data_IF_760178950137
#
_entry.id   IF_760178950137
#
_cell.length_a   1.000
_cell.length_b   1.000
_cell.length_c   1.000
_cell.angle_alpha   90.00
_cell.angle_beta   90.00
_cell.angle_gamma   90.00
#
_symmetry.space_group_name_H-M   'P 1'
#
loop_
_entity.id
_entity.type
_entity.pdbx_description
1 polymer ?
#
# COMPACT_ATOMS: atom_id res chain seq x y z
N UNK A 1 1.32 35.81 -13.50
CA UNK A 1 2.37 35.17 -14.21
C UNK A 1 1.16 33.54 -14.39
N UNK A 2 1.11 33.16 -15.73
CA UNK A 2 0.23 32.21 -16.14
C UNK A 2 -0.89 31.86 -16.08
N UNK A 3 -1.37 33.11 -16.49
CA UNK A 3 -2.92 33.06 -16.48
C UNK A 3 -3.80 32.15 -17.52
N UNK A 4 -3.12 32.16 -18.96
CA UNK A 4 -3.38 31.01 -19.43
C UNK A 4 -3.68 29.61 -19.67
N UNK A 5 -2.32 29.21 -18.73
CA UNK A 5 -1.95 27.94 -18.14
C UNK A 5 -3.20 27.28 -17.20
N UNK A 6 -3.33 28.55 -16.19
CA UNK A 6 -4.86 28.08 -15.37
C UNK A 6 -5.74 27.85 -15.48
N UNK A 7 -6.21 28.57 -16.71
CA UNK A 7 -7.54 28.35 -17.46
C UNK A 7 -8.10 27.49 -17.50
N UNK A 8 -6.53 27.20 -19.20
CA UNK A 8 -6.60 26.09 -19.71
C UNK A 8 -7.13 24.91 -18.96
N UNK A 9 -5.85 24.58 -17.65
CA UNK A 9 -5.66 23.37 -16.40
C UNK A 9 -7.17 23.47 -16.03
N UNK A 10 -7.70 24.49 -15.43
CA UNK A 10 -9.51 24.14 -14.93
C UNK A 10 -9.94 23.75 -15.98
N UNK A 11 -10.20 24.11 -17.02
CA UNK A 11 -11.33 23.91 -18.13
C UNK A 11 -10.57 21.99 -18.42
N UNK A 12 -9.77 22.13 -18.68
CA UNK A 12 -9.37 20.40 -19.12
C UNK A 12 -9.78 19.14 -18.50
N UNK A 13 -9.39 20.23 -16.93
CA UNK A 13 -9.81 19.06 -15.68
C UNK A 13 -11.22 18.96 -15.50
N UNK A 14 -11.35 19.99 -15.36
CA UNK A 14 -13.07 19.76 -15.06
C UNK A 14 -13.90 19.16 -16.12
N UNK A 15 -13.26 19.28 -17.46
CA UNK A 15 -14.01 18.31 -18.62
C UNK A 15 -13.69 16.80 -18.20
N UNK A 16 -12.41 16.99 -18.10
CA UNK A 16 -12.27 15.12 -17.69
C UNK A 16 -12.50 14.65 -16.64
N UNK A 17 -12.77 15.61 -15.41
CA UNK A 17 -13.67 15.09 -14.64
C UNK A 17 -15.35 14.66 -14.61
N UNK A 18 -16.01 15.87 -15.54
CA UNK A 18 -17.11 15.50 -15.98
C UNK A 18 -17.54 13.79 -16.68
N UNK A 19 -15.91 13.64 -17.50
CA UNK A 19 -16.40 12.61 -18.87
C UNK A 19 -16.19 11.10 -17.47
N UNK A 20 -15.08 11.66 -16.47
CA UNK A 20 -15.52 10.48 -15.34
C UNK A 20 -16.33 10.10 -14.71
N UNK A 21 -17.26 10.70 -14.50
CA UNK A 21 -18.38 10.99 -13.65
C UNK A 21 -19.72 10.37 -14.77
N UNK A 22 -19.59 10.33 -16.09
CA UNK A 22 -20.16 10.17 -16.64
C UNK A 22 -19.59 8.28 -17.25
N UNK A 23 -18.52 8.39 -17.12
CA UNK A 23 -18.28 6.85 -17.46
C UNK A 23 -18.65 6.29 -15.99
N UNK A 24 -18.59 6.81 -14.59
CA UNK A 24 -19.01 5.88 -13.78
C UNK A 24 -20.44 5.62 -13.88
N UNK A 25 -21.29 6.14 -13.80
CA UNK A 25 -22.45 5.88 -14.39
C UNK A 25 -23.22 5.31 -14.80
N UNK A 26 -22.32 5.37 -16.23
CA UNK A 26 -22.33 4.35 -16.94
C UNK A 26 -22.26 2.95 -17.42
N UNK A 27 -20.94 2.77 -16.78
CA UNK A 27 -20.40 1.62 -16.64
C UNK A 27 -20.15 0.89 -15.15
N UNK A 28 -20.58 1.97 -13.95
CA UNK A 28 -19.83 1.02 -12.41
C UNK A 28 -21.44 1.13 -12.30
N UNK A 29 -22.17 2.00 -12.16
CA UNK A 29 -23.52 1.85 -11.26
C UNK A 29 -24.84 1.01 -12.44
N UNK A 30 -24.49 0.64 -13.46
CA UNK A 30 -25.32 -0.27 -14.05
C UNK A 30 -25.34 -1.60 -13.94
N UNK A 31 -24.94 -1.95 -12.84
CA UNK A 31 -24.77 -2.85 -12.41
C UNK A 31 -24.46 -4.21 -12.86
N UNK A 32 -23.67 -4.04 -14.52
CA UNK A 32 -22.95 -4.67 -15.34
C UNK A 32 -21.08 -5.17 -14.91
N UNK A 33 -21.04 -4.54 -13.75
CA UNK A 33 -19.42 -4.97 -13.27
C UNK A 33 -19.77 -5.36 -12.71
N UNK A 34 -19.08 -6.91 -11.84
CA UNK A 34 -18.68 -7.62 -11.31
C UNK A 34 -17.48 -6.87 -10.40
N UNK A 35 -17.23 -6.56 -9.06
CA UNK A 35 -16.35 -6.16 -8.26
C UNK A 35 -15.06 -6.11 -8.40
N UNK A 36 -14.57 -7.13 -9.38
CA UNK A 36 -13.21 -7.47 -9.84
C UNK A 36 -12.90 -6.71 -11.36
N UNK A 37 -14.03 -6.30 -11.74
CA UNK A 37 -13.53 -5.51 -13.43
C UNK A 37 -12.95 -4.62 -13.45
N UNK A 38 -12.25 -4.51 -13.47
CA UNK A 38 -10.92 -3.18 -13.71
C UNK A 38 -11.71 -2.44 -15.31
N UNK A 39 -12.42 -2.80 -15.98
CA UNK A 39 -12.37 -2.19 -17.02
C UNK A 39 -13.27 -1.05 -17.31
N UNK A 40 -13.72 -0.43 -16.39
CA UNK A 40 -14.80 1.08 -16.75
C UNK A 40 -13.65 1.83 -16.15
N UNK A 41 -12.14 1.57 -15.01
CA UNK A 41 -11.33 2.08 -14.10
C UNK A 41 -10.53 2.70 -15.96
N UNK A 42 -9.80 1.48 -16.25
CA UNK A 42 -9.13 1.21 -17.41
C UNK A 42 -9.90 2.30 -18.47
N UNK A 43 -11.53 2.08 -19.07
CA UNK A 43 -11.57 3.12 -19.83
C UNK A 43 -11.66 4.96 -19.24
N UNK A 44 -12.34 4.83 -17.91
CA UNK A 44 -11.93 6.33 -17.74
C UNK A 44 -10.68 6.83 -17.46
N UNK A 45 -9.12 6.16 -17.10
CA UNK A 45 -8.13 6.47 -17.46
C UNK A 45 -7.76 6.68 -19.02
N UNK A 46 -7.56 6.02 -19.65
CA UNK A 46 -7.77 6.38 -21.11
C UNK A 46 -8.47 7.40 -21.67
N UNK A 47 -9.96 7.31 -21.29
CA UNK A 47 -10.91 9.00 -21.87
C UNK A 47 -9.81 10.37 -21.12
N UNK A 48 -9.75 9.95 -20.21
CA UNK A 48 -9.39 11.60 -19.16
C UNK A 48 -7.91 12.13 -19.40
N UNK A 49 -6.87 10.56 -20.01
CA UNK A 49 -5.57 11.11 -20.40
C UNK A 49 -6.32 11.42 -21.73
N UNK A 50 -6.44 10.93 -23.04
CA UNK A 50 -6.88 11.44 -24.38
C UNK A 50 -7.23 12.64 -24.74
N UNK A 51 -8.24 12.89 -23.43
CA UNK A 51 -8.50 14.44 -23.56
C UNK A 51 -8.23 15.64 -23.17
N UNK A 52 -7.49 15.16 -22.13
CA UNK A 52 -6.61 16.29 -21.17
C UNK A 52 -5.13 16.40 -22.53
N UNK A 53 -5.03 15.50 -22.89
CA UNK A 53 -3.38 15.52 -23.89
C UNK A 53 -4.23 16.11 -25.47
N UNK A 54 -5.37 15.84 -26.03
CA UNK A 54 -5.32 16.49 -26.85
C UNK A 54 -5.85 18.21 -26.44
N UNK A 55 -6.77 18.35 -25.56
CA UNK A 55 -7.04 19.67 -25.26
C UNK A 55 -5.17 20.50 -24.52
N UNK A 56 -4.63 20.14 -23.74
CA UNK A 56 -3.51 20.49 -23.64
C UNK A 56 -2.96 21.04 -25.34
N UNK A 57 -2.87 19.69 -25.91
CA UNK A 57 -2.17 20.01 -27.52
C UNK A 57 -2.59 21.04 -28.12
N UNK A 58 -3.41 21.70 -27.79
CA UNK A 58 -4.21 22.72 -29.15
C UNK A 58 -3.52 24.09 -28.16
N UNK A 59 -3.05 24.31 -27.18
CA UNK A 59 -3.21 25.53 -26.60
C UNK A 59 -1.70 25.49 -25.61
N UNK A 60 -0.85 24.65 -26.00
CA UNK A 60 0.57 24.01 -25.61
C UNK A 60 1.14 22.86 -26.29
N UNK A 61 0.99 22.76 -27.87
CA UNK A 61 1.42 22.08 -28.69
C UNK A 61 3.04 21.32 -28.71
N UNK A 62 3.94 22.08 -27.98
CA UNK A 62 4.81 21.45 -27.80
C UNK A 62 5.31 21.53 -26.57
N UNK A 63 4.31 21.78 -25.50
CA UNK A 63 4.66 21.32 -23.77
C UNK A 63 4.79 19.31 -23.59
N UNK A 64 6.18 19.11 -23.28
CA UNK A 64 5.60 17.42 -23.73
C UNK A 64 4.46 17.15 -21.79
N UNK A 65 3.92 15.89 -21.60
CA UNK A 65 3.10 15.48 -20.68
C UNK A 65 3.77 14.36 -19.84
N UNK A 66 3.83 14.50 -18.67
CA UNK A 66 4.52 13.02 -18.00
C UNK A 66 3.30 12.24 -17.31
N UNK A 67 2.63 11.45 -18.35
CA UNK A 67 0.64 11.04 -17.97
C UNK A 67 0.97 9.73 -17.47
N UNK A 68 0.17 9.27 -16.70
CA UNK A 68 0.57 8.02 -15.96
C UNK A 68 0.32 6.65 -16.68
N UNK A 69 -0.70 6.73 -17.75
CA UNK A 69 -0.96 5.74 -18.97
C UNK A 69 -0.64 5.89 -19.68
N UNK A 70 -0.40 4.71 -20.81
CA UNK A 70 0.11 4.91 -22.03
C UNK A 70 -0.90 3.62 -23.37
N UNK A 71 -0.44 4.19 -24.26
CA UNK A 71 -1.38 3.83 -25.25
C UNK A 71 -0.99 2.40 -25.60
N UNK A 72 -0.32 1.24 -25.32
CA UNK A 72 0.48 -0.19 -25.46
C UNK A 72 -0.74 -1.03 -25.65
N UNK A 73 -1.57 -1.10 -24.72
CA UNK A 73 -2.69 -1.50 -24.24
C UNK A 73 -3.73 -1.96 -25.71
N UNK A 74 -3.80 -0.38 -26.02
CA UNK A 74 -4.74 0.22 -27.11
C UNK A 74 -4.40 -0.31 -28.27
N UNK A 75 -3.28 -0.28 -28.85
CA UNK A 75 -2.68 -0.89 -29.91
C UNK A 75 -2.59 -2.18 -30.15
N UNK A 76 -2.69 -3.22 -29.28
CA UNK A 76 -2.21 -5.00 -29.50
C UNK A 76 -3.70 -5.27 -30.18
N UNK A 77 -2.95 -5.96 -32.24
CA UNK A 77 -4.01 -6.62 -32.46
C UNK A 77 -5.18 -7.59 -32.12
N UNK A 78 -6.00 -7.16 -30.84
CA UNK A 78 -6.68 -8.44 -30.12
C UNK A 78 -8.21 -7.80 -29.66
N UNK A 79 -9.45 -8.49 -30.07
CA UNK A 79 -10.96 -7.84 -30.03
C UNK A 79 -10.61 -6.85 -29.04
N UNK A 80 -10.28 -7.91 -27.44
CA UNK A 80 -10.48 -6.71 -26.35
C UNK A 80 -10.26 -5.14 -26.52
N UNK A 81 -8.35 -5.35 -26.87
CA UNK A 81 -7.92 -3.68 -27.19
C UNK A 81 -8.22 -2.90 -28.26
N UNK A 82 -9.04 -3.51 -29.56
CA UNK A 82 -9.87 -3.01 -30.27
C UNK A 82 -11.49 -2.33 -29.56
N UNK A 83 -11.94 -3.48 -29.05
CA UNK A 83 -12.97 -2.82 -28.07
C UNK A 83 -12.50 -1.54 -27.49
N UNK A 84 -12.40 -1.65 -26.61
CA UNK A 84 -11.07 -0.48 -25.86
C UNK A 84 -11.22 0.84 -26.40
N UNK A 85 -10.27 0.62 -27.67
CA UNK A 85 -9.61 1.71 -28.40
C UNK A 85 -11.28 2.45 -28.85
N UNK A 86 -12.10 1.47 -29.30
CA UNK A 86 -13.12 1.98 -29.94
C UNK A 86 -14.25 3.22 -28.70
N UNK A 87 -13.85 2.08 -27.67
CA UNK A 87 -14.68 2.99 -26.49
C UNK A 87 -14.32 3.88 -26.19
N UNK A 88 -13.06 4.07 -25.98
CA UNK A 88 -11.89 5.25 -25.46
C UNK A 88 -12.28 6.33 -26.68
N UNK A 89 -12.20 6.22 -27.69
CA UNK A 89 -12.38 7.10 -28.81
C UNK A 89 -13.86 8.01 -29.03
N UNK A 90 -14.87 6.76 -29.09
CA UNK A 90 -16.49 7.32 -28.98
C UNK A 90 -16.86 8.48 -27.87
N UNK A 91 -15.84 8.07 -26.42
CA UNK A 91 -16.06 8.55 -25.13
C UNK A 91 -15.38 10.05 -25.38
N UNK A 92 -14.57 10.24 -25.45
CA UNK A 92 -13.43 11.62 -25.93
C UNK A 92 -14.22 12.04 -27.03
N UNK A 93 -14.63 11.76 -28.06
CA UNK A 93 -14.77 12.34 -29.26
C UNK A 93 -16.74 12.82 -29.18
N UNK A 94 -17.78 12.80 -28.03
CA UNK A 94 -18.81 12.92 -28.09
C UNK A 94 -18.39 14.21 -26.57
N UNK A 95 -17.12 14.71 -26.36
CA UNK A 95 -16.90 15.72 -25.59
C UNK A 95 -15.94 16.68 -26.65
N UNK A 96 -15.86 16.52 -27.91
CA UNK A 96 -14.90 17.20 -28.92
C UNK A 96 -15.99 17.81 -29.52
N UNK A 97 -15.87 19.11 -30.27
CA UNK A 97 -16.74 19.71 -31.17
C UNK A 97 -16.39 19.11 -32.72
N UNK A 98 -15.82 17.96 -33.03
CA UNK A 98 -14.99 17.54 -34.10
C UNK A 98 -14.19 16.40 -33.83
N UNK A 99 -14.51 14.89 -34.33
CA UNK A 99 -13.79 13.85 -33.98
C UNK A 99 -12.05 14.10 -33.75
N UNK A 100 -11.62 13.37 -33.46
CA UNK A 100 -10.03 13.42 -33.36
C UNK A 100 -9.86 12.15 -32.89
N UNK A 101 -8.65 11.65 -33.29
CA UNK A 101 -7.85 10.13 -32.78
C UNK A 101 -7.52 10.38 -31.49
N UNK A 102 -7.82 9.30 -31.09
CA UNK A 102 -7.02 9.11 -29.02
C UNK A 102 -5.93 8.66 -29.27
N UNK A 103 -4.63 9.03 -30.26
CA UNK A 103 -3.17 9.03 -29.94
C UNK A 103 -2.38 9.87 -29.34
N UNK A 104 -3.06 10.99 -28.98
CA UNK A 104 -3.00 11.71 -27.89
C UNK A 104 -2.43 11.47 -26.47
N UNK A 105 -3.21 10.30 -26.03
CA UNK A 105 -2.61 9.66 -25.32
C UNK A 105 -1.07 9.38 -25.02
N UNK A 106 -0.46 9.02 -26.12
CA UNK A 106 0.77 9.02 -25.82
C UNK A 106 2.03 10.14 -25.88
N UNK A 107 1.12 11.06 -25.78
CA UNK A 107 1.92 12.43 -24.94
C UNK A 107 2.22 12.60 -23.86
N UNK A 108 1.68 11.27 -23.02
CA UNK A 108 2.05 11.10 -21.87
C UNK A 108 3.17 10.45 -21.03
N UNK A 109 3.71 9.97 -22.65
CA UNK A 109 5.51 9.23 -22.62
C UNK A 109 6.27 9.86 -22.11
N UNK A 110 6.62 11.29 -21.73
CA UNK A 110 7.66 12.10 -21.44
C UNK A 110 8.05 11.18 -19.89
N UNK A 111 9.61 11.43 -19.78
CA UNK A 111 10.31 10.90 -19.12
C UNK A 111 10.58 11.49 -17.60
N UNK A 112 10.31 13.07 -18.05
CA UNK A 112 10.09 13.88 -16.56
C UNK A 112 11.56 14.50 -16.95
N UNK A 113 12.06 15.17 -15.79
CA UNK A 113 13.57 15.47 -16.04
C UNK A 113 13.54 17.42 -15.17
N UNK A 114 15.01 17.52 -14.90
CA UNK A 114 15.12 18.84 -14.29
C UNK A 114 15.37 20.07 -14.81
N UNK A 115 15.06 19.58 -16.49
CA UNK A 115 15.12 20.99 -16.86
C UNK A 115 13.77 21.24 -18.08
N UNK A 116 13.74 22.74 -18.64
CA UNK A 116 12.62 23.06 -19.57
C UNK A 116 10.65 22.72 -18.38
N UNK A 117 9.81 22.61 -19.39
CA UNK A 117 8.62 22.53 -19.02
C UNK A 117 8.20 22.21 -19.66
N UNK A 118 7.07 21.03 -18.62
CA UNK A 118 6.46 19.93 -18.60
C UNK A 118 5.15 19.99 -17.77
N UNK A 119 3.83 19.33 -18.39
CA UNK A 119 2.79 18.83 -17.30
C UNK A 119 3.15 17.14 -17.05
N UNK A 120 2.32 17.56 -15.50
CA UNK A 120 2.00 16.43 -14.77
C UNK A 120 0.89 15.72 -14.88
N UNK A 121 0.39 14.51 -15.09
CA UNK A 121 -1.17 14.41 -15.17
C UNK A 121 -1.17 12.82 -14.27
N UNK A 122 -2.35 12.85 -13.94
CA UNK A 122 -3.28 11.59 -13.23
C UNK A 122 -4.42 11.47 -13.50
N UNK A 123 -4.73 10.95 -14.78
CA UNK A 123 -5.64 10.80 -15.28
C UNK A 123 -6.91 10.78 -14.20
N UNK A 124 -6.83 9.49 -13.34
CA UNK A 124 -7.98 8.80 -12.40
C UNK A 124 -7.09 8.71 -11.40
N UNK A 125 -6.95 9.87 -9.86
CA UNK A 125 -5.90 9.07 -8.89
C UNK A 125 -6.58 8.89 -7.77
N UNK A 126 -6.58 7.54 -7.14
CA UNK A 126 -7.76 6.99 -6.27
C UNK A 126 -8.16 6.33 -7.08
N UNK A 127 -8.15 4.99 -8.31
CA UNK A 127 -8.81 4.20 -8.94
C UNK A 127 -9.68 3.00 -7.87
N UNK A 128 -9.13 2.68 -7.19
CA UNK A 128 -9.99 1.77 -5.94
C UNK A 128 -11.32 2.86 -5.37
N UNK A 129 -10.87 3.72 -5.06
CA UNK A 129 -11.49 5.03 -4.37
C UNK A 129 -12.99 5.14 -5.73
N UNK A 130 -12.48 5.13 -6.96
CA UNK A 130 -13.66 5.21 -8.18
C UNK A 130 -14.06 4.38 -8.77
N UNK A 131 -13.35 2.71 -8.24
CA UNK A 131 -14.42 1.69 -8.66
C UNK A 131 -15.55 1.59 -7.47
N UNK A 132 -15.44 2.04 -6.36
CA UNK A 132 -16.29 1.76 -4.96
C UNK A 132 -17.24 3.20 -4.88
N UNK A 133 -16.95 4.04 -5.52
CA UNK A 133 -17.82 5.37 -5.55
C UNK A 133 -17.15 6.01 -4.44
N UNK A 134 -16.17 5.94 -3.94
CA UNK A 134 -15.27 6.44 -3.01
C UNK A 134 -14.80 8.11 -3.58
N UNK A 135 -13.91 8.64 -2.87
CA UNK A 135 -12.86 9.76 -3.37
C UNK A 135 -12.22 9.14 -4.67
N UNK A 136 -11.90 9.95 -5.65
CA UNK A 136 -11.07 9.89 -6.69
C UNK A 136 -10.78 11.48 -7.42
N UNK A 137 -9.74 11.98 -7.89
CA UNK A 137 -9.60 12.97 -8.31
C UNK A 137 -9.29 13.03 -9.90
N UNK A 138 -9.05 14.27 -10.40
CA UNK A 138 -8.25 14.34 -11.81
C UNK A 138 -7.21 15.28 -11.53
N UNK A 139 -5.87 14.87 -12.04
CA UNK A 139 -4.88 16.08 -11.29
C UNK A 139 -3.82 16.26 -12.22
N UNK A 140 -3.61 17.72 -12.77
CA UNK A 140 -2.93 18.37 -13.43
C UNK A 140 -1.72 19.06 -12.94
N UNK A 141 -0.47 19.08 -13.10
CA UNK A 141 0.06 20.41 -12.38
C UNK A 141 1.54 20.66 -13.92
N UNK A 142 1.77 22.17 -13.96
CA UNK A 142 2.68 22.27 -14.42
C UNK A 142 4.07 22.66 -13.68
N UNK A 143 5.21 21.79 -13.93
CA UNK A 143 6.34 21.92 -13.92
C UNK A 143 7.63 22.87 -14.99
N UNK A 144 8.05 23.45 -14.01
CA UNK A 144 9.35 24.08 -15.07
C UNK A 144 10.40 24.34 -14.28
N UNK A 145 11.53 23.86 -15.08
CA UNK A 145 12.97 23.53 -14.01
C UNK A 145 12.64 22.58 -13.32
N UNK A 146 11.72 21.77 -12.92
CA UNK A 146 11.82 20.48 -12.25
C UNK A 146 10.99 21.27 -11.23
N UNK A 147 10.66 22.36 -11.08
CA UNK A 147 9.59 22.48 -9.90
C UNK A 147 8.40 22.76 -10.18
N UNK A 148 7.03 22.86 -9.67
CA UNK A 148 5.63 22.65 -9.83
C UNK A 148 5.81 24.42 -9.37
N UNK A 149 4.94 24.80 -10.49
CA UNK A 149 4.71 25.98 -10.53
C UNK A 149 2.96 26.70 -10.78
N UNK A 150 2.37 25.26 -11.06
CA UNK A 150 1.25 25.43 -11.22
C UNK A 150 0.24 24.09 -11.31
N UNK A 151 -0.48 23.97 -10.15
CA UNK A 151 -1.63 22.86 -10.20
C UNK A 151 -3.54 23.21 -9.94
N UNK A 152 -3.66 21.93 -10.41
CA UNK A 152 -4.80 21.98 -10.64
C UNK A 152 -5.58 20.21 -9.89
N UNK A 153 -6.62 20.40 -9.39
CA UNK A 153 -7.12 18.90 -9.05
C UNK A 153 -8.56 18.80 -8.64
N UNK A 154 -9.23 18.60 -9.64
CA UNK A 154 -10.77 17.83 -9.77
C UNK A 154 -11.56 16.69 -8.24
N UNK A 155 -12.19 17.06 -7.82
CA UNK A 155 -12.35 16.00 -7.19
C UNK A 155 -13.71 15.97 -7.01
N UNK A 156 -14.10 14.76 -8.14
CA UNK A 156 -15.87 14.97 -8.29
C UNK A 156 -16.90 14.49 -7.35
N UNK A 157 -16.41 14.07 -6.30
CA UNK A 157 -17.16 13.38 -5.09
C UNK A 157 -16.55 14.03 -3.56
N UNK A 158 -16.02 15.39 -3.83
CA UNK A 158 -15.82 16.02 -2.45
C UNK A 158 -17.01 17.58 -2.58
N UNK A 159 -17.69 17.44 -1.26
CA UNK A 159 -18.43 18.25 -1.11
C UNK A 159 -17.76 19.90 -1.12
N UNK A 160 -19.19 20.80 -1.79
CA UNK A 160 -18.67 21.97 -2.71
C UNK A 160 -18.19 22.90 -0.92
N UNK A 161 -18.77 22.72 -0.09
CA UNK A 161 -19.15 22.91 1.02
C UNK A 161 -18.18 22.02 2.55
N UNK A 162 -17.66 22.43 2.94
CA UNK A 162 -16.74 20.61 3.58
C UNK A 162 -17.84 20.82 4.86
N UNK A 163 -18.16 22.21 5.48
CA UNK A 163 -19.13 22.23 6.62
C UNK A 163 -20.45 21.26 6.70
N UNK A 164 -20.72 21.42 5.58
CA UNK A 164 -21.90 21.13 4.88
C UNK A 164 -21.99 19.26 4.15
N UNK A 165 -21.76 18.25 4.63
CA UNK A 165 -21.58 16.95 3.88
C UNK A 165 -22.87 16.61 2.64
N UNK A 166 -24.00 17.35 2.59
CA UNK A 166 -24.77 17.29 1.79
C UNK A 166 -25.17 17.95 0.72
N UNK A 167 -24.12 19.44 0.97
CA UNK A 167 -23.94 20.51 -0.02
C UNK A 167 -23.45 19.20 -1.59
N UNK A 168 -23.91 20.13 -2.64
CA UNK A 168 -23.61 19.93 -4.28
C UNK A 168 -22.03 19.45 -4.19
N UNK A 169 -21.84 18.05 -4.29
CA UNK A 169 -20.57 17.24 -4.53
C UNK A 169 -19.48 18.33 -6.13
N UNK A 170 -18.76 17.94 -6.34
CA UNK A 170 -17.74 18.07 -7.60
C UNK A 170 -17.20 19.75 -7.12
N UNK A 171 -15.67 19.81 -6.34
CA UNK A 171 -14.85 20.87 -6.36
C UNK A 171 -13.63 20.87 -7.41
N UNK A 172 -13.26 21.64 -7.89
CA UNK A 172 -11.98 21.74 -8.48
C UNK A 172 -10.91 22.65 -7.51
N UNK A 173 -9.60 22.42 -7.43
CA UNK A 173 -9.10 23.09 -6.25
C UNK A 173 -7.56 23.68 -7.48
N UNK A 174 -6.91 24.57 -7.18
CA UNK A 174 -6.01 25.62 -8.11
C UNK A 174 -5.37 26.27 -7.26
N UNK A 175 -3.79 26.42 -7.64
CA UNK A 175 -2.60 27.39 -7.25
C UNK A 175 -1.71 27.28 -7.91
N UNK A 176 -1.30 28.91 -8.32
CA UNK A 176 0.11 29.45 -9.00
C UNK A 176 0.64 29.66 -8.08
N UNK A 177 2.24 28.97 -8.04
CA UNK A 177 2.87 29.56 -6.93
C UNK A 177 3.23 30.96 -6.72
N UNK A 178 3.18 31.52 -5.96
CA UNK A 178 3.13 32.85 -5.00
C UNK A 178 1.88 33.45 -5.36
N UNK A 179 0.65 32.85 -5.50
CA UNK A 179 -0.82 33.61 -5.79
C UNK A 179 -1.85 32.97 -5.14
N UNK A 180 -1.34 32.28 -4.03
CA UNK A 180 -2.81 31.29 -3.11
C UNK A 180 -3.24 30.22 -3.52
N UNK A 181 -3.95 29.33 -2.57
CA UNK A 181 -4.89 28.23 -3.16
C UNK A 181 -6.30 28.95 -3.13
N UNK A 182 -6.90 28.33 -4.32
CA UNK A 182 -8.35 29.16 -4.87
C UNK A 182 -9.15 27.10 -4.95
N UNK A 183 -10.34 27.44 -5.05
CA UNK A 183 -11.33 26.13 -5.04
C UNK A 183 -12.79 27.05 -5.76
N UNK A 184 -13.70 26.61 -6.75
CA UNK A 184 -14.72 26.78 -7.13
C UNK A 184 -15.52 25.57 -7.35
N UNK A 185 -17.17 25.31 -7.30
CA UNK A 185 -17.49 24.21 -7.95
C UNK A 185 -17.00 23.31 -9.30
N UNK A 186 -16.97 22.45 -9.86
CA UNK A 186 -17.06 21.85 -10.98
C UNK A 186 -18.07 21.96 -12.14
N UNK A 187 -19.19 22.21 -11.53
CA UNK A 187 -20.41 22.76 -12.68
C UNK A 187 -20.14 24.35 -12.76
N UNK A 188 -19.56 24.92 -12.18
CA UNK A 188 -19.18 26.42 -12.43
C UNK A 188 -18.13 26.79 -13.33
N UNK A 189 -18.19 26.35 -14.76
CA UNK A 189 -16.42 26.39 -15.57
C UNK A 189 -16.03 27.79 -15.71
N UNK A 190 -17.24 29.00 -15.80
CA UNK A 190 -16.70 30.52 -15.62
C UNK A 190 -16.67 30.88 -14.49
N UNK A 191 -16.78 30.30 -12.84
CA UNK A 191 -17.11 31.06 -12.09
C UNK A 191 -16.02 31.43 -10.99
N UNK A 192 -16.48 32.10 -10.47
CA UNK A 192 -15.12 32.33 -9.47
C UNK A 192 -14.33 31.91 -8.19
N UNK A 193 -13.17 32.20 -8.52
CA UNK A 193 -12.41 31.27 -7.66
C UNK A 193 -12.42 31.88 -6.63
N UNK A 194 -12.78 30.81 -5.03
CA UNK A 194 -12.50 31.55 -4.26
C UNK A 194 -11.55 31.05 -3.38
N UNK A 195 -10.67 32.06 -2.34
CA UNK A 195 -9.63 31.49 -1.56
C UNK A 195 -10.00 30.30 -0.77
N UNK A 196 -9.13 29.59 -0.15
CA UNK A 196 -9.25 28.57 0.14
C UNK A 196 -7.36 28.59 1.48
N UNK A 197 -7.93 28.06 2.50
CA UNK A 197 -6.46 28.10 3.84
C UNK A 197 -6.66 27.13 4.16
N UNK A 198 -5.70 26.75 4.96
CA UNK A 198 -5.24 25.13 6.05
C UNK A 198 -5.96 26.11 7.07
N UNK A 199 -6.26 25.33 8.30
CA UNK A 199 -6.27 26.48 9.54
C UNK A 199 -5.95 26.44 10.40
N UNK A 200 -5.04 26.88 11.08
CA UNK A 200 -4.00 27.33 11.86
C UNK A 200 -4.04 26.10 13.04
N UNK A 201 -2.71 25.57 13.37
CA UNK A 201 -3.17 24.97 14.54
C UNK A 201 -2.19 25.62 16.17
N UNK A 202 -2.95 25.61 17.27
CA UNK A 202 -2.04 25.91 18.75
C UNK A 202 -2.02 24.40 19.07
N UNK A 203 -0.89 24.89 19.98
CA UNK A 203 -0.56 23.58 20.99
C UNK A 203 -2.12 23.00 21.68
N UNK A 204 -2.75 24.08 22.17
CA UNK A 204 -4.27 23.78 22.45
C UNK A 204 -5.31 23.16 21.43
N UNK A 205 -5.17 23.65 20.09
CA UNK A 205 -6.25 22.74 19.67
C UNK A 205 -5.26 21.39 18.70
N UNK A 206 -4.43 21.33 18.87
CA UNK A 206 -3.63 20.31 18.49
C UNK A 206 -4.03 18.80 18.87
N UNK A 207 -4.75 18.81 19.77
CA UNK A 207 -5.44 17.37 20.23
C UNK A 207 -6.41 17.41 19.74
N UNK A 208 -7.41 18.48 19.11
CA UNK A 208 -8.55 18.25 18.44
C UNK A 208 -8.10 18.48 16.55
N UNK A 209 -6.87 18.27 16.33
CA UNK A 209 -6.44 17.80 14.72
C UNK A 209 -6.92 16.89 14.43
N UNK A 210 -6.74 16.32 12.61
CA UNK A 210 -7.18 15.39 12.59
C UNK A 210 -6.36 14.63 11.27
N UNK A 211 -6.41 13.40 11.21
CA UNK A 211 -5.28 12.87 9.67
C UNK A 211 -6.33 12.77 9.27
N UNK A 212 -5.51 12.76 7.65
CA UNK A 212 -6.44 12.37 6.73
C UNK A 212 -5.42 11.07 6.05
N UNK A 213 -6.16 9.92 6.31
CA UNK A 213 -4.83 8.87 5.80
C UNK A 213 -5.57 8.10 4.45
N UNK A 214 -4.60 7.66 3.90
CA UNK A 214 -5.85 6.14 2.96
C UNK A 214 -6.34 5.39 3.45
N UNK A 215 -7.53 4.81 2.82
CA UNK A 215 -8.33 3.64 3.21
C UNK A 215 -8.04 2.43 3.08
N UNK A 216 -7.06 2.34 2.46
CA UNK A 216 -5.74 1.15 1.99
C UNK A 216 -4.89 0.82 2.49
N UNK A 217 -5.16 -0.16 3.65
CA UNK A 217 -3.98 -0.30 4.28
C UNK A 217 -2.79 -0.27 3.93
N UNK A 218 -2.59 -0.81 2.46
CA UNK A 218 -1.11 -1.52 1.77
C UNK A 218 -0.74 -0.02 0.90
N UNK A 219 -1.18 0.72 1.53
CA UNK A 219 -0.81 2.62 1.14
C UNK A 219 0.01 3.03 1.98
N UNK A 220 -0.54 2.76 3.18
CA UNK A 220 0.58 3.26 4.12
C UNK A 220 0.14 2.73 5.56
N UNK A 221 0.77 2.33 6.54
CA UNK A 221 0.77 1.61 7.88
C UNK A 221 -0.39 2.91 8.88
N UNK A 222 -1.37 2.20 8.81
CA UNK A 222 -2.42 2.32 9.61
C UNK A 222 -1.67 2.19 11.07
N UNK A 223 -1.20 1.21 11.44
CA UNK A 223 -0.94 1.20 12.83
C UNK A 223 0.29 2.16 13.00
N UNK A 224 0.48 2.85 12.81
CA UNK A 224 1.96 3.56 12.55
C UNK A 224 1.48 4.96 12.61
N UNK A 225 0.46 5.60 11.95
CA UNK A 225 -0.19 6.76 11.59
C UNK A 225 -1.04 6.66 13.06
N UNK A 226 -1.56 5.82 13.50
CA UNK A 226 -2.21 5.63 15.18
C UNK A 226 -0.98 6.13 15.94
N UNK A 227 0.14 5.56 16.27
CA UNK A 227 1.40 5.53 16.95
C UNK A 227 1.51 7.05 17.03
N UNK A 228 1.88 8.03 15.84
CA UNK A 228 2.09 9.34 15.79
C UNK A 228 0.71 9.82 15.81
N UNK A 229 -0.53 9.69 16.32
CA UNK A 229 -1.13 10.57 16.19
C UNK A 229 -1.14 10.22 18.10
N UNK A 230 -1.10 9.30 18.75
CA UNK A 230 -0.67 9.14 20.23
C UNK A 230 0.27 10.38 20.72
N UNK A 231 1.10 10.06 20.17
CA UNK A 231 2.62 10.71 20.21
C UNK A 231 2.58 11.90 20.52
N UNK A 232 1.05 12.78 19.22
CA UNK A 232 0.71 14.12 19.12
C UNK A 232 -0.14 14.29 19.91
N UNK A 233 -0.36 13.36 20.98
CA UNK A 233 -2.00 13.84 21.83
C UNK A 233 -3.31 14.51 20.67
N UNK A 234 -3.15 13.62 19.72
CA UNK A 234 -4.50 13.89 18.61
C UNK A 234 -5.30 12.60 19.30
N UNK A 235 -6.80 13.08 19.36
CA UNK A 235 -7.95 12.25 20.29
C UNK A 235 -9.15 12.13 18.89
N UNK A 236 -9.36 13.08 17.83
CA UNK A 236 -9.96 12.97 16.74
C UNK A 236 -9.49 11.93 15.76
N UNK A 237 -10.31 11.03 15.16
CA UNK A 237 -10.58 10.17 14.51
C UNK A 237 -10.26 10.52 13.08
N UNK A 238 -9.41 9.39 12.65
CA UNK A 238 -8.61 9.75 11.06
C UNK A 238 -9.72 9.53 10.07
N UNK A 239 -10.23 10.79 9.65
CA UNK A 239 -10.56 10.84 8.03
C UNK A 239 -9.92 9.65 6.89
N UNK A 240 -10.88 9.37 6.60
CA UNK A 240 -9.81 8.43 5.56
C UNK A 240 -10.59 8.50 4.22
N UNK A 241 -9.91 8.44 3.10
CA UNK A 241 -9.99 8.97 1.80
C UNK A 241 -8.83 8.39 0.67
N UNK A 242 -9.27 7.86 -0.38
CA UNK A 242 -8.36 7.85 -1.51
C UNK A 242 -7.93 9.20 -2.26
N UNK A 243 -7.02 8.99 -3.26
CA UNK A 243 -6.66 10.16 -3.79
C UNK A 243 -5.97 11.39 -3.43
N UNK A 244 -5.06 12.60 -4.00
CA UNK A 244 -4.70 13.82 -3.83
C UNK A 244 -6.55 14.42 -3.10
N UNK A 245 -7.63 13.92 -3.21
CA UNK A 245 -8.40 14.46 -2.52
C UNK A 245 -8.38 14.87 -0.51
N UNK A 246 -7.04 13.82 -0.49
CA UNK A 246 -6.18 14.25 0.84
C UNK A 246 -5.71 15.34 0.97
N UNK A 247 -5.26 16.21 -0.06
CA UNK A 247 -4.47 17.04 -0.06
C UNK A 247 -5.55 18.35 -0.08
N UNK A 248 -6.75 18.17 -1.14
CA UNK A 248 -7.86 19.01 -1.29
C UNK A 248 -8.58 19.35 0.34
N UNK A 249 -8.71 18.36 0.69
CA UNK A 249 -8.94 18.10 2.37
C UNK A 249 -8.53 19.07 3.43
N UNK A 250 -7.26 18.77 3.48
CA UNK A 250 -6.01 19.84 3.87
C UNK A 250 -6.05 21.01 4.19
N UNK A 251 -6.09 20.90 2.61
CA UNK A 251 -6.03 23.21 1.95
C UNK A 251 -7.02 23.72 2.73
N UNK A 252 -7.99 23.15 2.45
CA UNK A 252 -9.75 24.14 2.36
C UNK A 252 -9.57 24.08 4.43
N UNK A 253 -8.92 23.34 5.34
CA UNK A 253 -9.03 23.42 6.47
C UNK A 253 -10.37 22.00 6.78
N UNK A 254 -10.63 20.99 5.94
CA UNK A 254 -11.62 19.88 6.69
C UNK A 254 -10.51 19.15 7.13
N UNK A 255 -9.40 18.98 7.35
CA UNK A 255 -8.53 17.97 7.83
C UNK A 255 -7.12 18.83 8.23
N UNK A 256 -6.03 17.90 8.55
CA UNK A 256 -5.03 19.03 9.43
C UNK A 256 -3.83 18.48 9.13
N UNK A 257 -3.58 16.98 8.74
CA UNK A 257 -2.56 16.09 8.81
C UNK A 257 -3.02 15.10 7.81
N UNK A 258 -1.71 14.87 6.34
CA UNK A 258 -1.97 14.01 5.42
C UNK A 258 -0.83 13.24 5.61
N UNK A 259 -0.73 11.52 6.27
CA UNK A 259 0.34 11.06 6.42
C UNK A 259 0.52 9.92 4.94
N UNK A 260 1.74 10.01 4.26
CA UNK A 260 1.82 8.55 3.57
C UNK A 260 3.18 8.30 3.76
N UNK A 261 3.06 7.35 4.47
CA UNK A 261 4.62 6.49 5.50
C UNK A 261 4.83 5.67 3.96
N UNK A 262 6.06 5.13 4.00
CA UNK A 262 6.63 4.48 3.01
C UNK A 262 6.08 2.82 3.54
N UNK A 263 5.65 2.10 2.67
CA UNK A 263 5.57 0.46 2.94
C UNK A 263 6.33 -0.42 2.53
N UNK A 264 7.47 0.00 1.78
CA UNK A 264 9.05 -0.36 1.39
C UNK A 264 10.13 0.57 1.59
N UNK A 265 11.09 0.39 1.03
CA UNK A 265 12.28 0.70 1.22
C UNK A 265 12.60 1.22 0.00
N UNK A 266 12.17 0.07 -0.86
CA UNK A 266 12.36 0.41 -2.69
C UNK A 266 11.24 1.21 -3.48
N UNK A 267 10.51 1.55 -2.75
CA UNK A 267 9.09 2.06 -2.98
C UNK A 267 9.64 3.46 -3.46
N UNK A 268 8.79 3.71 -4.92
CA UNK A 268 9.49 5.50 -5.06
C UNK A 268 8.08 5.95 -5.38
N UNK A 269 7.57 6.69 -4.92
CA UNK A 269 6.26 7.73 -5.61
C UNK A 269 6.46 8.34 -6.65
N UNK A 270 5.33 8.35 -7.30
CA UNK A 270 5.16 8.53 -8.75
C UNK A 270 4.91 10.38 -8.46
N UNK A 271 5.35 11.27 -9.58
CA UNK A 271 5.48 12.44 -9.60
C UNK A 271 3.86 13.24 -9.46
N UNK A 272 3.30 12.25 -10.49
CA UNK A 272 1.69 12.68 -10.76
C UNK A 272 0.65 12.54 -9.27
N UNK A 273 1.64 11.77 -8.09
CA UNK A 273 0.52 11.10 -7.22
C UNK A 273 0.89 12.85 -6.53
N UNK A 274 1.56 13.17 -6.45
CA UNK A 274 1.67 14.50 -5.51
C UNK A 274 2.10 15.95 -6.43
N UNK A 275 2.53 16.03 -7.50
CA UNK A 275 2.90 17.78 -7.73
C UNK A 275 1.74 18.50 -7.14
N UNK A 276 0.31 18.60 -8.00
CA UNK A 276 -0.50 19.45 -8.14
C UNK A 276 -0.51 19.46 -6.36
N UNK A 277 -1.08 18.50 -5.72
CA UNK A 277 -1.36 18.57 -4.47
C UNK A 277 -0.24 19.34 -3.40
N UNK A 278 1.07 19.23 -3.83
CA UNK A 278 2.23 19.72 -2.75
C UNK A 278 1.84 20.72 -3.15
N UNK A 279 1.66 21.87 -4.09
CA UNK A 279 1.79 22.95 -4.55
C UNK A 279 0.70 23.72 -3.55
N UNK A 280 -0.65 23.50 -4.01
CA UNK A 280 -1.73 23.27 -3.65
C UNK A 280 -2.09 24.01 -2.21
N UNK A 281 -1.33 22.60 -1.39
CA UNK A 281 -0.95 22.85 0.39
C UNK A 281 -0.06 24.20 0.11
N UNK A 282 0.90 23.84 -0.23
CA UNK A 282 1.56 24.98 0.07
C UNK A 282 1.36 26.72 0.08
N UNK A 283 0.37 27.10 -0.78
CA UNK A 283 -0.61 28.07 -1.06
C UNK A 283 -1.09 28.43 -0.41
N UNK A 284 -2.20 27.20 0.57
CA UNK A 284 -2.46 27.34 1.24
C UNK A 284 -2.60 27.55 2.40
N UNK A 285 -0.90 27.57 3.00
CA UNK A 285 -0.29 28.12 3.68
C UNK A 285 0.65 26.73 5.14
N UNK A 286 0.14 25.60 4.22
CA UNK A 286 1.12 24.52 4.76
C UNK A 286 2.09 23.95 3.93
N UNK A 287 3.22 23.23 5.03
CA UNK A 287 4.07 22.51 4.00
C UNK A 287 3.92 21.00 3.66
N UNK A 288 4.61 20.51 3.03
CA UNK A 288 4.91 19.37 2.47
C UNK A 288 6.63 18.66 2.06
N UNK A 289 6.57 17.90 3.09
CA UNK A 289 8.00 17.46 2.89
C UNK A 289 7.92 15.25 2.81
N UNK A 290 8.95 14.94 2.48
CA UNK A 290 9.26 13.62 2.94
C UNK A 290 9.35 13.51 4.57
N UNK A 291 9.07 12.02 4.84
CA UNK A 291 9.32 11.51 6.38
C UNK A 291 10.59 12.12 6.83
N UNK A 292 11.42 12.33 6.13
CA UNK A 292 12.87 12.93 6.44
C UNK A 292 13.23 14.89 6.41
N UNK A 293 11.79 15.54 6.08
CA UNK A 293 12.01 16.82 6.13
C UNK A 293 12.41 17.55 5.24
N UNK A 294 12.85 16.34 4.24
CA UNK A 294 13.23 16.93 2.73
C UNK A 294 12.29 17.34 2.02
N UNK A 295 12.16 18.66 1.44
CA UNK A 295 11.49 19.18 0.07
C UNK A 295 11.23 17.71 -1.29
N UNK A 296 10.33 17.81 -1.21
CA UNK A 296 9.86 16.91 -2.70
C UNK A 296 10.66 17.53 -4.03
N UNK A 297 11.52 16.59 -4.69
CA UNK A 297 12.47 16.66 -5.81
C UNK A 297 11.74 16.03 -6.83
N UNK A 298 10.81 16.82 -7.95
CA UNK A 298 10.26 16.27 -8.93
C UNK A 298 11.23 16.24 -10.21
N UNK A 299 12.72 16.83 -10.32
CA UNK A 299 13.15 17.08 -11.03
C UNK A 299 14.42 15.39 -11.66
N UNK A 300 13.87 14.39 -10.85
CA UNK A 300 14.61 13.26 -10.83
C UNK A 300 14.04 12.38 -12.13
N UNK A 301 12.74 12.71 -12.92
CA UNK A 301 12.30 11.90 -13.99
C UNK A 301 10.32 11.46 -13.52
N UNK A 302 10.01 10.54 -13.89
CA UNK A 302 8.63 10.12 -13.40
C UNK A 302 8.21 10.04 -11.95
N UNK A 303 9.60 9.43 -10.97
CA UNK A 303 9.60 9.51 -9.47
C UNK A 303 10.07 10.47 -8.70
N UNK A 304 9.52 10.12 -7.53
CA UNK A 304 10.34 10.99 -6.04
C UNK A 304 11.64 10.41 -5.51
N UNK A 305 12.49 10.15 -6.33
CA UNK A 305 13.38 9.47 -6.45
C UNK A 305 14.16 9.11 -4.87
N UNK A 306 14.53 10.77 -4.54
CA UNK A 306 15.30 11.19 -3.63
C UNK A 306 14.42 11.66 -2.14
N UNK A 307 13.25 11.01 -2.04
CA UNK A 307 12.52 10.76 -1.56
C UNK A 307 11.59 9.93 -0.91
N UNK A 308 11.38 9.44 0.67
CA UNK A 308 10.80 8.66 1.47
C UNK A 308 9.11 8.74 1.99
N UNK A 309 7.93 8.37 2.17
CA UNK A 309 6.51 8.86 2.03
C UNK A 309 6.55 10.40 2.13
N UNK A 310 5.59 10.69 2.54
CA UNK A 310 5.06 12.52 2.01
C UNK A 310 4.26 12.54 3.61
N UNK A 311 4.55 14.21 4.00
CA UNK A 311 3.93 14.20 4.80
C UNK A 311 3.20 15.60 4.53
N UNK A 312 2.30 16.13 5.02
CA UNK A 312 1.62 17.30 4.61
C UNK A 312 0.71 17.64 5.84
N UNK A 313 0.63 19.62 6.65
CA UNK A 313 0.16 19.34 7.53
C UNK A 313 0.23 21.37 7.03
N UNK A 314 -0.48 21.76 8.21
CA UNK A 314 -0.20 23.06 8.80
C UNK A 314 0.94 23.52 8.67
N UNK A 315 1.51 24.71 8.72
CA UNK A 315 2.93 24.47 8.79
C UNK A 315 3.16 25.34 10.03
N UNK A 316 2.50 25.50 10.97
CA UNK A 316 2.36 25.75 12.56
C UNK A 316 2.98 24.19 13.17
N UNK A 317 2.07 23.29 12.76
CA UNK A 317 2.53 21.88 13.23
C UNK A 317 3.37 20.71 12.14
N UNK A 318 3.90 21.06 11.25
CA UNK A 318 4.33 20.27 10.49
C UNK A 318 6.02 19.82 11.12
N UNK A 319 6.39 20.17 11.96
CA UNK A 319 7.75 20.42 12.57
C UNK A 319 7.55 19.35 13.83
N UNK A 320 6.35 19.10 14.22
CA UNK A 320 5.95 18.52 15.32
C UNK A 320 5.56 17.31 14.55
N UNK A 321 4.59 17.14 13.65
CA UNK A 321 4.24 15.88 12.76
C UNK A 321 5.86 15.30 12.64
N UNK A 322 6.53 15.72 11.84
CA UNK A 322 8.26 15.17 11.30
C UNK A 322 8.77 14.51 12.74
N UNK A 323 8.67 14.98 13.77
CA UNK A 323 9.60 14.87 15.19
C UNK A 323 8.73 13.82 15.27
N UNK A 324 7.58 13.46 15.63
CA UNK A 324 6.34 12.53 15.40
C UNK A 324 6.75 10.73 14.70
N UNK A 325 6.96 11.37 13.75
CA UNK A 325 7.44 10.38 12.54
C UNK A 325 8.55 9.76 12.93
N UNK A 326 9.40 10.61 13.20
CA UNK A 326 10.79 10.38 13.29
C UNK A 326 11.15 9.74 15.16
N UNK A 327 10.13 9.51 15.78
CA UNK A 327 10.39 8.72 17.02
C UNK A 327 9.47 7.05 16.39
N UNK A 328 8.69 7.66 15.68
CA UNK A 328 8.16 6.03 15.16
C UNK A 328 8.53 5.72 13.44
N UNK A 329 10.35 5.64 13.28
CA UNK A 329 10.53 5.53 12.05
C UNK A 329 9.72 3.91 11.31
N UNK A 330 9.86 3.28 12.33
CA UNK A 330 8.91 1.24 12.44
C UNK A 330 10.60 1.14 11.85
N UNK A 331 10.25 -0.40 11.85
CA UNK A 331 10.08 -1.31 11.51
C UNK A 331 9.81 -1.58 9.98
N UNK A 332 9.65 -0.77 9.28
CA UNK A 332 9.72 -0.07 7.82
C UNK A 332 10.90 -0.16 7.33
N UNK A 333 12.48 -0.10 7.34
CA UNK A 333 13.51 -0.72 7.08
C UNK A 333 14.23 -1.61 7.80
N UNK A 334 13.94 -2.79 8.48
CA UNK A 334 13.95 -3.72 9.19
C UNK A 334 13.91 -5.32 8.46
N UNK A 335 13.40 -5.49 7.54
CA UNK A 335 13.43 -6.64 6.84
C UNK A 335 14.93 -6.61 6.51
N UNK A 336 16.02 -5.84 5.88
CA UNK A 336 17.18 -6.44 5.95
C UNK A 336 18.09 -6.87 7.01
N UNK A 337 17.66 -5.79 8.03
CA UNK A 337 18.94 -5.83 9.36
C UNK A 337 18.24 -7.55 9.98
N UNK A 338 16.86 -7.91 9.76
CA UNK A 338 16.40 -9.23 10.07
C UNK A 338 17.23 -10.45 9.91
N UNK A 339 17.12 -10.07 8.35
CA UNK A 339 18.11 -11.20 8.13
C UNK A 339 19.23 -10.95 8.41
N UNK A 340 19.72 -9.96 8.32
CA UNK A 340 21.16 -9.95 8.70
C UNK A 340 21.77 -10.41 10.18
N UNK A 341 20.51 -10.14 11.09
CA UNK A 341 20.71 -10.50 12.84
C UNK A 341 20.35 -11.85 12.91
N UNK A 342 19.11 -12.21 11.63
CA UNK A 342 19.12 -14.02 11.95
C UNK A 342 20.03 -14.91 11.40
N UNK A 343 20.98 -14.50 10.25
CA UNK A 343 22.17 -14.78 9.72
C UNK A 343 23.06 -14.76 10.39
N UNK A 344 23.60 -13.27 11.54
CA UNK A 344 24.47 -13.51 12.19
C UNK A 344 24.16 -14.02 13.67
N UNK A 345 23.49 -14.29 13.78
CA UNK A 345 22.58 -15.45 14.93
C UNK A 345 23.08 -17.04 14.70
N UNK A 346 22.93 -17.12 13.27
CA UNK A 346 22.80 -18.66 12.70
C UNK A 346 24.44 -18.79 12.61
N UNK A 347 25.18 -17.69 12.48
CA UNK A 347 26.46 -18.29 12.32
C UNK A 347 27.46 -18.25 13.19
N UNK A 348 26.84 -17.82 14.39
CA UNK A 348 27.88 -17.63 15.97
C UNK A 348 27.36 -18.99 16.81
N UNK A 349 26.18 -19.75 16.35
CA UNK A 349 25.79 -21.12 16.82
C UNK A 349 26.02 -22.35 15.78
N UNK A 350 26.92 -22.97 15.31
CA UNK A 350 26.76 -23.88 14.40
C UNK A 350 25.89 -25.31 14.98
N UNK A 351 25.89 -25.49 16.49
CA UNK A 351 25.01 -26.21 16.97
C UNK A 351 23.47 -26.19 16.76
N UNK A 352 22.94 -24.89 16.83
CA UNK A 352 21.32 -24.47 16.90
C UNK A 352 20.90 -24.52 14.91
N UNK A 353 21.78 -24.33 14.70
CA UNK A 353 21.16 -24.76 12.95
C UNK A 353 21.38 -25.52 12.25
N UNK A 354 21.48 -27.14 13.25
CA UNK A 354 21.45 -28.33 12.54
C UNK A 354 19.72 -29.03 13.35
N UNK A 355 19.09 -28.09 14.33
CA UNK A 355 18.38 -28.46 14.91
C UNK A 355 16.98 -27.70 14.45
N UNK A 356 17.47 -26.21 14.33
CA UNK A 356 16.60 -25.46 13.06
C UNK A 356 16.25 -26.25 12.23
N UNK A 357 17.08 -26.37 11.41
CA UNK A 357 16.75 -27.66 10.19
C UNK A 357 16.18 -28.71 9.85
N UNK A 358 16.20 -29.16 11.16
CA UNK A 358 15.42 -30.71 11.34
C UNK A 358 14.35 -30.57 11.91
N UNK A 359 13.75 -29.27 12.66
CA UNK A 359 12.61 -28.93 12.70
C UNK A 359 11.66 -28.31 11.64
N UNK A 360 11.99 -27.33 10.57
CA UNK A 360 11.60 -27.10 9.40
C UNK A 360 11.42 -27.68 8.51
N UNK A 361 12.17 -28.82 8.72
CA UNK A 361 11.47 -30.22 7.83
C UNK A 361 10.49 -30.79 8.29
N UNK A 362 10.49 -31.19 9.19
CA UNK A 362 10.09 -31.86 9.78
C UNK A 362 8.35 -31.17 10.31
N UNK A 363 8.31 -29.66 10.53
CA UNK A 363 7.26 -29.10 9.83
C UNK A 363 6.31 -28.81 8.73
N UNK A 364 7.20 -28.52 7.35
CA UNK A 364 7.17 -29.10 6.00
C UNK A 364 6.35 -30.19 5.95
N UNK A 365 7.26 -31.58 6.38
CA UNK A 365 7.04 -32.73 6.31
C UNK A 365 4.89 -32.65 6.97
N UNK A 366 5.02 -32.39 7.93
CA UNK A 366 3.90 -32.04 8.62
C UNK A 366 2.24 -31.77 8.08
N UNK A 367 2.96 -30.20 7.54
CA UNK A 367 1.91 -29.67 6.67
C UNK A 367 1.42 -30.54 5.34
N UNK A 368 2.49 -30.77 4.44
CA UNK A 368 2.59 -31.47 3.37
C UNK A 368 1.88 -32.81 3.65
N UNK A 369 1.73 -33.74 4.76
CA UNK A 369 0.90 -34.94 4.77
C UNK A 369 -0.39 -34.45 5.60
N UNK A 370 -0.49 -33.05 5.64
CA UNK A 370 -2.20 -32.51 6.26
C UNK A 370 -2.72 -32.33 5.43
N UNK A 371 -2.09 -31.45 3.95
CA UNK A 371 -2.34 -30.97 2.61
C UNK A 371 -2.95 -32.36 2.07
N UNK A 372 -1.71 -33.43 1.84
CA UNK A 372 -2.17 -34.93 1.07
C UNK A 372 -3.21 -35.38 1.66
N UNK A 373 -3.91 -35.49 3.18
CA UNK A 373 -4.91 -35.77 3.67
C UNK A 373 -6.37 -35.33 3.70
N UNK A 374 -6.16 -33.75 3.18
CA UNK A 374 -7.19 -32.69 3.07
C UNK A 374 -7.61 -32.89 1.23
N UNK A 375 -6.99 -33.66 0.50
CA UNK A 375 -7.20 -33.97 -0.83
C UNK A 375 -7.79 -35.05 -0.77
N UNK A 376 -8.79 -35.47 -0.84
CA UNK A 376 -9.74 -36.97 -0.84
C UNK A 376 -9.23 -37.35 -2.02
N UNK A 377 -8.25 -37.89 -2.41
CA UNK A 377 -8.26 -38.98 -3.68
C UNK A 377 -8.43 -40.08 -3.23
N UNK A 378 -9.49 -40.83 -3.14
CA UNK A 378 -9.99 -42.33 -3.18
C UNK A 378 -8.81 -42.95 -4.22
N UNK A 379 -7.73 -43.47 -2.70
CA UNK A 379 -7.10 -44.81 -2.58
C UNK A 379 -5.56 -44.82 -3.19
N UNK A 380 -5.14 -43.71 -4.16
CA UNK A 380 -3.74 -43.21 -4.34
C UNK A 380 -2.97 -43.10 -3.14
N UNK A 381 -3.36 -42.56 -2.46
CA UNK A 381 -1.97 -42.26 -1.18
C UNK A 381 -0.79 -43.22 -0.55
N UNK A 382 -1.52 -44.53 -0.47
CA UNK A 382 0.05 -45.35 0.09
C UNK A 382 0.28 -46.30 -0.78
N UNK A 383 -0.06 -46.03 -1.99
CA UNK A 383 1.03 -46.34 -3.42
C UNK A 383 2.02 -45.11 -3.67
N UNK A 384 1.47 -43.94 -3.37
CA UNK A 384 2.54 -43.20 -3.36
C UNK A 384 3.76 -42.35 -2.26
N UNK A 385 3.33 -43.06 -1.08
CA UNK A 385 4.35 -43.06 0.22
C UNK A 385 5.48 -44.01 -0.21
N UNK A 386 5.25 -45.54 -0.56
CA UNK A 386 5.87 -46.82 -1.06
C UNK A 386 7.41 -45.95 -2.07
N UNK A 387 6.86 -44.94 -3.00
CA UNK A 387 7.77 -44.58 -4.05
C UNK A 387 9.07 -43.38 -3.50
N UNK A 388 8.41 -43.16 -2.68
CA UNK A 388 9.08 -42.21 -1.74
C UNK A 388 10.03 -42.23 -0.71
N UNK A 389 10.01 -43.15 -0.42
CA UNK A 389 11.38 -44.15 0.41
C UNK A 389 11.89 -45.65 0.33
N UNK A 390 12.56 -46.03 -0.61
CA UNK A 390 13.18 -47.24 -0.33
C UNK A 390 13.97 -47.22 1.02
N UNK A 391 13.43 -47.95 1.60
CA UNK A 391 13.31 -48.26 3.22
C UNK A 391 14.67 -49.13 3.83
N UNK A 392 15.31 -49.79 2.37
CA UNK A 392 16.29 -50.70 2.81
C UNK A 392 17.71 -49.86 3.03
N UNK A 393 17.89 -48.78 2.84
CA UNK A 393 19.35 -47.95 2.86
C UNK A 393 19.99 -47.08 3.67
N UNK A 394 18.56 -47.14 4.51
CA UNK A 394 19.13 -46.20 6.12
C UNK A 394 19.23 -46.62 7.53
N UNK A 395 18.80 -48.52 7.29
CA UNK A 395 19.09 -49.19 8.35
C UNK A 395 20.28 -49.92 8.49
N UNK A 396 21.04 -49.89 7.30
CA UNK A 396 22.56 -50.90 7.10
C UNK A 396 23.76 -49.99 7.71
N UNK A 397 23.46 -48.40 8.39
CA UNK A 397 24.47 -47.50 9.04
C UNK A 397 24.23 -47.65 10.68
N UNK A 398 23.68 -48.24 11.05
CA UNK A 398 23.71 -48.30 12.47
C UNK A 398 24.28 -49.72 12.95
N UNK A 399 25.47 -50.23 13.28
CA UNK A 399 25.85 -50.82 13.86
C UNK A 399 25.91 -50.70 15.33
N UNK A 400 25.66 -52.21 16.54
CA UNK A 400 25.15 -52.42 17.77
C UNK A 400 26.21 -51.31 18.56
N UNK A 401 27.02 -50.86 18.59
CA UNK A 401 27.31 -49.72 18.67
C UNK A 401 26.97 -48.53 19.50
N UNK A 402 26.24 -48.05 18.34
CA UNK A 402 25.45 -46.87 18.36
C UNK A 402 24.13 -46.79 19.25
N UNK A 403 23.82 -48.28 19.63
CA UNK A 403 22.95 -47.99 20.65
C UNK A 403 23.06 -48.20 22.51
N UNK A 404 24.88 -48.24 22.25
CA UNK A 404 25.60 -48.25 23.86
C UNK A 404 25.61 -47.06 24.24
N UNK A 405 25.50 -46.07 23.97
CA UNK A 405 25.43 -44.93 24.19
C UNK A 405 24.11 -44.17 25.07
N UNK A 406 23.10 -44.72 25.69
CA UNK A 406 22.35 -44.52 26.65
C UNK A 406 23.11 -44.72 27.73
N UNK A 407 23.95 -45.15 28.12
CA UNK A 407 24.70 -45.84 29.83
C UNK A 407 25.72 -45.11 29.88
N UNK A 408 25.65 -43.55 29.75
CA UNK A 408 26.76 -43.01 30.46
C UNK A 408 26.89 -42.53 31.85
N UNK A 409 27.45 -42.42 32.45
CA UNK A 409 27.00 -42.64 34.22
C UNK A 409 26.85 -41.01 34.52
N UNK A 410 27.15 -40.14 34.12
CA UNK A 410 26.99 -38.67 33.62
C UNK A 410 25.87 -37.96 33.35
N UNK A 411 24.64 -39.07 33.32
CA UNK A 411 23.14 -38.06 32.86
C UNK A 411 22.95 -38.63 34.39
N UNK A 412 23.35 -38.86 35.46
CA UNK A 412 22.27 -39.25 36.82
C UNK A 412 22.14 -37.60 37.30
N UNK A 413 22.51 -36.84 37.14
CA UNK A 413 23.00 -35.43 37.57
C UNK A 413 21.87 -34.16 37.01
N UNK A 414 20.78 -34.15 36.23
CA UNK A 414 20.14 -33.33 35.99
C UNK A 414 18.54 -33.70 35.98
N UNK A 415 17.91 -32.58 37.12
CA UNK A 415 16.37 -33.26 37.90
C UNK A 415 15.66 -32.67 36.43
N UNK A 416 14.85 -33.62 35.96
CA UNK A 416 13.26 -33.10 35.55
C UNK A 416 13.16 -34.71 34.66
N UNK A 417 11.55 -35.08 34.83
CA UNK A 417 11.37 -36.68 34.18
C UNK A 417 10.74 -35.65 32.68
N UNK A 418 11.92 -35.82 31.46
CA UNK A 418 11.36 -35.18 30.00
C UNK A 418 11.68 -36.47 29.02
N UNK A 419 12.61 -37.06 29.14
CA UNK A 419 12.80 -38.66 28.02
C UNK A 419 11.60 -39.30 28.60
N UNK A 420 11.46 -39.92 29.82
CA UNK A 420 10.27 -41.01 29.26
C UNK A 420 8.81 -40.80 29.14
N UNK A 421 8.49 -39.44 29.19
CA UNK A 421 7.31 -39.53 28.60
C UNK A 421 7.18 -39.55 26.95
N UNK A 422 8.31 -39.34 25.72
CA UNK A 422 8.49 -39.21 24.57
C UNK A 422 8.84 -40.55 24.25
N UNK A 423 9.01 -41.15 25.51
CA UNK A 423 9.12 -42.49 24.85
C UNK A 423 7.95 -43.66 25.05
N UNK A 424 7.60 -42.75 26.16
CA UNK A 424 5.62 -43.69 26.36
C UNK A 424 4.74 -43.31 25.30
N UNK A 425 4.87 -41.98 24.94
CA UNK A 425 3.94 -41.47 23.70
C UNK A 425 4.40 -42.07 22.48
N UNK A 426 5.46 -42.43 21.52
CA UNK A 426 5.91 -43.16 21.13
C UNK A 426 5.24 -44.78 21.19
N UNK A 427 5.53 -45.44 22.45
CA UNK A 427 5.17 -46.70 22.30
C UNK A 427 3.69 -46.95 22.74
N UNK A 428 2.99 -46.17 23.09
CA UNK A 428 1.59 -46.31 22.82
C UNK A 428 1.11 -46.00 21.70
N UNK A 429 1.42 -45.15 20.82
CA UNK A 429 1.68 -44.94 19.53
C UNK A 429 1.63 -46.25 18.98
N UNK A 430 2.88 -47.00 19.04
CA UNK A 430 3.11 -48.22 18.09
C UNK A 430 1.88 -49.25 18.70
N UNK A 431 1.78 -49.32 20.05
CA UNK A 431 0.65 -50.05 20.63
C UNK A 431 -1.20 -50.19 19.81
N UNK A 432 -1.43 -49.24 19.81
CA UNK A 432 -2.32 -48.61 19.30
C UNK A 432 -2.56 -48.75 17.68
N UNK A 433 -1.76 -48.56 17.22
CA UNK A 433 -1.55 -49.15 15.57
C UNK A 433 -1.74 -50.60 15.48
N UNK A 434 -1.26 -51.49 16.28
CA UNK A 434 -0.91 -52.63 16.88
C UNK A 434 -2.35 -53.44 16.81
N UNK A 435 -3.37 -52.56 17.34
CA UNK A 435 -4.57 -53.19 17.90
C UNK A 435 -5.78 -52.78 17.09
N UNK A 436 -5.41 -52.19 16.05
CA UNK A 436 -6.82 -51.95 15.57
C UNK A 436 -8.23 -51.41 16.05
N UNK A 437 -8.25 -51.35 17.36
CA UNK A 437 -9.59 -50.81 18.13
C UNK A 437 -9.75 -49.59 18.56
N UNK A 438 -9.30 -48.48 17.99
CA UNK A 438 -9.60 -46.91 17.50
C UNK A 438 -9.66 -46.52 16.89
N UNK A 439 -10.98 -45.70 16.34
CA UNK A 439 -10.53 -45.00 15.05
C UNK A 439 -9.45 -43.71 15.27
N UNK A 440 -8.59 -43.90 14.05
CA UNK A 440 -7.34 -43.20 13.54
C UNK A 440 -7.19 -41.68 13.97
N UNK A 441 -8.90 -41.10 13.54
CA UNK A 441 -9.21 -40.05 14.15
C UNK A 441 -8.80 -39.32 15.47
N UNK A 442 -9.67 -40.09 16.04
CA UNK A 442 -9.58 -39.76 17.71
C UNK A 442 -8.17 -39.84 18.21
N UNK A 443 -7.42 -41.38 18.26
CA UNK A 443 -6.13 -41.18 18.31
C UNK A 443 -5.46 -39.76 18.08
N UNK A 444 -5.48 -39.76 16.46
CA UNK A 444 -4.76 -37.99 15.95
C UNK A 444 -5.08 -37.47 16.47
N UNK A 445 -6.13 -36.54 17.04
CA UNK A 445 -6.75 -35.36 17.60
C UNK A 445 -6.29 -35.44 18.93
N UNK A 446 -6.27 -36.60 19.56
CA UNK A 446 -5.61 -36.76 21.28
C UNK A 446 -4.24 -36.27 21.22
N UNK A 447 -3.36 -37.01 20.49
CA UNK A 447 -2.20 -36.51 20.18
C UNK A 447 -1.54 -34.92 19.40
N UNK A 448 -2.10 -34.24 18.52
CA UNK A 448 -2.15 -33.37 18.30
C UNK A 448 -2.43 -32.27 19.60
N UNK A 449 -3.89 -32.39 20.40
CA UNK A 449 -3.86 -31.65 21.25
C UNK A 449 -2.98 -31.39 21.66
N UNK A 450 -2.36 -32.68 22.68
CA UNK A 450 -1.58 -32.62 23.89
C UNK A 450 -0.12 -32.19 23.07
N UNK A 451 0.61 -32.18 21.75
CA UNK A 451 1.47 -31.53 21.23
C UNK A 451 1.55 -29.99 21.11
N UNK A 452 0.17 -29.47 20.36
CA UNK A 452 -0.06 -28.28 20.31
C UNK A 452 -0.20 -27.62 21.80
N UNK A 453 -1.07 -27.91 22.96
CA UNK A 453 -0.64 -27.73 24.42
C UNK A 453 0.67 -27.22 24.85
N UNK A 454 1.63 -28.43 25.01
CA UNK A 454 2.77 -28.48 25.19
C UNK A 454 3.83 -27.77 24.59
N UNK A 455 3.59 -27.67 23.31
CA UNK A 455 4.14 -26.53 22.93
C UNK A 455 3.63 -25.25 22.66
N UNK A 456 2.37 -24.59 23.08
CA UNK A 456 1.95 -23.60 23.78
C UNK A 456 2.55 -23.07 25.14
N UNK A 457 2.65 -24.22 25.98
CA UNK A 457 3.67 -23.64 26.99
C UNK A 457 4.84 -23.55 27.31
N UNK A 458 5.56 -24.48 26.54
CA UNK A 458 7.13 -24.40 25.68
C UNK A 458 7.20 -22.64 25.01
N UNK A 459 6.36 -22.15 24.60
CA UNK A 459 7.07 -20.90 23.72
C UNK A 459 6.09 -19.72 24.79
N UNK A 460 5.48 -19.92 25.67
CA UNK A 460 4.93 -18.82 27.00
C UNK A 460 6.01 -18.86 27.77
N UNK A 461 6.81 -19.88 28.27
CA UNK A 461 7.83 -20.10 28.86
C UNK A 461 8.61 -19.48 28.67
N UNK A 462 9.09 -19.42 27.26
CA UNK A 462 10.14 -19.19 26.80
C UNK A 462 10.30 -17.47 26.16
N UNK A 463 9.19 -16.94 26.61
CA UNK A 463 8.63 -15.58 25.64
C UNK A 463 8.89 -14.99 27.28
N UNK A 464 8.70 -15.26 28.86
CA UNK A 464 9.12 -15.57 30.29
C UNK A 464 10.27 -15.37 30.33
N UNK A 465 10.92 -16.26 29.87
CA UNK A 465 12.24 -15.93 29.94
C UNK A 465 13.28 -14.93 29.18
N UNK A 466 13.23 -14.65 27.90
CA UNK A 466 13.28 -13.44 26.96
C UNK A 466 12.92 -12.43 27.78
N UNK A 467 11.58 -12.23 28.20
CA UNK A 467 11.03 -11.19 28.89
C UNK A 467 11.80 -10.73 30.25
N UNK A 468 12.23 -11.84 30.94
CA UNK A 468 13.14 -11.19 31.98
C UNK A 468 14.99 -11.20 31.91
N UNK A 469 14.95 -11.06 30.83
CA UNK A 469 16.63 -10.85 30.14
C UNK A 469 16.82 -9.79 29.71
N UNK A 470 15.70 -9.13 28.93
CA UNK A 470 15.82 -7.95 28.82
C UNK A 470 15.52 -7.31 29.85
N UNK A 471 14.84 -7.50 30.93
CA UNK A 471 14.74 -6.52 32.18
C UNK A 471 16.28 -5.95 32.69
N UNK A 472 16.99 -7.52 32.82
CA UNK A 472 18.10 -7.84 33.32
C UNK A 472 19.21 -6.65 32.74
N UNK A 473 19.35 -6.82 31.55
CA UNK A 473 20.14 -6.07 30.83
C UNK A 473 19.61 -4.04 30.88
N UNK A 474 18.44 -3.89 31.43
CA UNK A 474 18.19 -2.62 31.60
C UNK A 474 18.70 -2.28 33.07
N UNK A 475 19.03 -2.94 33.87
CA UNK A 475 19.32 -2.38 34.92
C UNK A 475 20.85 -2.94 36.10
N UNK A 476 21.87 -3.21 34.17
CA UNK A 476 23.05 -2.92 34.89
C UNK A 476 23.60 -2.27 33.59
#
# INVERSE_FOLDING_TARGET
>A
MLKSELQVALTVVSRAANLAQSVFNKLVTAETVTKNDKSPVTVADYSCQALISLLLSKSFPNDPIVGEEDANDLKQPTESSIQLKNRVTQLVNAELSKPQSIDAIDRGTFQGGSSGRMWCLDPIDGTKGFLRGGQYAVCLALLVEGKVQLGVIACPNLPVNPSNPDSPKGVVLAAVKGQGAFQRPISETNGTLTPIRMNPITPESLSYASFCESVESGHSSQSDAANIANELGITNEPVRMDSQAKYCSISRGDGDIYLRLPVSADYEEKIWDHAPGRLIVAEAGGKVTDIHNNDLDFSLGRTLKNNKGVIAASADIHADVIKAVQKHPNQLLDQDQQTEIVTGIATKNAASNKIYRSFTLLFIATHFLSLLLRLDMRGNVLNLIALLFPLPSLLNTLTQRDLMLIAHPALRNIPEPRSHLLGLTLSLFCLLLYRNTVSTRTVLALAFSTITETWMRTCEKEAQDLHKLKYAQKSA
#
